data_IF_985842522795
#
_entry.id   IF_985842522795
#
_cell.length_a   1.000
_cell.length_b   1.000
_cell.length_c   1.000
_cell.angle_alpha   90.00
_cell.angle_beta   90.00
_cell.angle_gamma   90.00
#
_symmetry.space_group_name_H-M   'P 1'
#
loop_
_entity.id
_entity.type
_entity.pdbx_description
1 polymer ?
#
# COMPACT_ATOMS: atom_id res chain seq x y z
N UNK A 1 16.95 -8.01 -2.33
CA UNK A 1 15.31 -6.64 -1.61
C UNK A 1 16.14 -5.79 -0.71
N UNK A 2 15.27 -4.25 -1.49
CA UNK A 2 15.67 -3.38 -0.54
C UNK A 2 13.93 -2.75 -0.53
N UNK A 3 14.26 -2.01 0.72
CA UNK A 3 13.13 -1.13 0.78
C UNK A 3 13.41 0.41 -0.49
N UNK A 4 11.93 0.70 -0.56
CA UNK A 4 11.41 1.94 -1.36
C UNK A 4 11.75 2.96 -0.47
N UNK A 5 10.99 2.69 0.71
CA UNK A 5 11.09 4.00 1.24
C UNK A 5 12.85 4.03 2.01
N UNK A 6 13.26 5.56 1.90
CA UNK A 6 14.71 5.80 2.20
C UNK A 6 14.24 7.05 3.32
N UNK A 7 14.91 7.32 4.52
CA UNK A 7 15.65 7.98 5.02
C UNK A 7 16.51 8.73 4.84
N UNK A 8 16.41 10.43 4.64
CA UNK A 8 17.51 11.13 4.46
C UNK A 8 18.24 11.98 5.14
N UNK A 9 19.07 12.71 4.63
CA UNK A 9 19.70 13.93 6.11
C UNK A 9 20.14 14.62 5.09
N UNK A 10 19.83 16.15 5.14
CA UNK A 10 20.37 16.53 4.33
C UNK A 10 21.50 17.19 4.99
N UNK A 11 22.34 17.27 3.42
CA UNK A 11 23.83 17.78 3.92
C UNK A 11 23.90 19.18 3.13
N UNK A 12 22.95 19.94 2.77
CA UNK A 12 23.43 21.47 1.71
C UNK A 12 22.06 22.13 1.86
N UNK A 13 21.63 22.94 1.27
CA UNK A 13 21.02 23.67 1.25
C UNK A 13 19.99 23.33 -0.09
N UNK A 14 20.61 22.68 -1.23
CA UNK A 14 19.66 22.35 -1.89
C UNK A 14 19.00 21.04 -1.92
N UNK A 15 17.60 20.95 -2.30
CA UNK A 15 17.29 19.27 -2.09
C UNK A 15 17.54 18.53 -2.69
N UNK A 16 18.98 18.35 -3.48
CA UNK A 16 19.30 17.49 -3.89
C UNK A 16 20.71 16.77 -3.05
N UNK A 17 21.13 17.51 -2.06
CA UNK A 17 22.55 17.14 -1.27
C UNK A 17 21.79 16.94 0.13
N UNK A 18 21.38 15.43 0.05
CA UNK A 18 21.14 14.41 0.69
C UNK A 18 21.98 13.02 0.74
N UNK A 19 22.40 12.73 1.86
CA UNK A 19 22.43 10.73 2.31
C UNK A 19 21.60 10.10 2.66
N UNK A 20 21.57 9.20 2.26
CA UNK A 20 20.83 7.98 2.77
C UNK A 20 21.27 7.51 4.42
N UNK A 21 20.54 7.48 5.07
CA UNK A 21 20.61 7.09 6.45
C UNK A 21 20.33 5.47 6.30
N UNK A 22 21.83 5.19 6.36
CA UNK A 22 21.99 3.65 6.72
C UNK A 22 21.75 2.99 7.97
N UNK A 23 20.30 2.46 7.67
CA UNK A 23 19.86 1.31 9.06
C UNK A 23 20.34 0.07 9.74
N UNK A 24 21.54 -0.86 8.90
CA UNK A 24 22.24 -1.54 9.02
C UNK A 24 22.91 -1.37 10.81
N UNK A 25 23.53 0.18 10.32
CA UNK A 25 24.88 0.26 11.30
C UNK A 25 23.42 0.95 12.91
N UNK A 26 22.04 1.00 12.73
CA UNK A 26 21.34 1.22 13.93
C UNK A 26 21.02 0.04 14.66
N UNK A 27 21.07 0.00 16.05
CA UNK A 27 20.70 -0.87 17.02
C UNK A 27 19.58 -1.55 17.22
N UNK A 28 18.75 -2.66 17.27
CA UNK A 28 17.41 -2.96 17.14
C UNK A 28 17.09 -2.70 18.51
N UNK A 29 15.78 -1.82 18.55
CA UNK A 29 15.24 -2.10 19.71
C UNK A 29 14.29 -3.10 20.54
N UNK A 30 14.60 -3.97 21.67
CA UNK A 30 13.97 -4.96 21.79
C UNK A 30 12.70 -5.06 22.30
N UNK A 31 12.12 -3.92 22.87
CA UNK A 31 11.22 -3.78 22.93
C UNK A 31 9.79 -4.14 21.76
N UNK A 32 10.45 -3.77 20.35
CA UNK A 32 9.51 -4.67 19.70
C UNK A 32 9.26 -6.11 19.60
N UNK A 33 10.40 -6.63 20.01
CA UNK A 33 10.17 -7.92 20.16
C UNK A 33 9.14 -8.72 20.91
N UNK A 34 8.50 -9.45 20.02
CA UNK A 34 6.79 -10.13 20.21
C UNK A 34 7.30 -11.97 20.02
N UNK A 35 6.45 -12.43 21.51
CA UNK A 35 6.60 -13.93 21.34
C UNK A 35 5.95 -14.60 20.26
N UNK A 36 7.46 -15.28 19.36
CA UNK A 36 6.68 -16.03 17.86
C UNK A 36 5.13 -16.98 18.58
N UNK A 37 5.39 -17.73 19.28
CA UNK A 37 4.41 -18.31 20.07
C UNK A 37 2.88 -17.83 20.45
N UNK A 38 2.61 -16.77 20.11
CA UNK A 38 1.82 -16.09 20.11
C UNK A 38 1.11 -15.34 18.97
N UNK A 39 1.78 -15.82 17.85
CA UNK A 39 1.51 -15.63 16.71
C UNK A 39 0.36 -17.12 16.04
N UNK A 40 -0.90 -16.78 15.17
CA UNK A 40 -0.90 -17.44 14.73
C UNK A 40 -1.68 -17.08 13.55
N UNK A 41 -0.66 -18.12 12.55
CA UNK A 41 -0.47 -17.61 10.54
C UNK A 41 -2.05 -18.34 10.23
N UNK A 42 -2.53 -17.23 9.26
CA UNK A 42 -3.96 -17.58 8.98
C UNK A 42 -2.83 -17.76 6.85
N UNK A 43 -3.73 -17.08 6.15
CA UNK A 43 -3.90 -17.14 4.74
C UNK A 43 -2.75 -16.53 4.14
N UNK A 44 -2.22 -16.48 2.83
CA UNK A 44 -0.76 -15.60 2.06
C UNK A 44 -1.83 -14.36 1.92
N UNK A 45 -1.26 -13.22 2.16
CA UNK A 45 -1.93 -12.19 1.52
C UNK A 45 -1.29 -11.08 -0.19
N UNK A 46 -0.11 -11.46 0.21
CA UNK A 46 0.92 -11.42 -1.29
C UNK A 46 2.39 -12.26 -1.00
N UNK A 47 2.74 -12.69 -2.19
CA UNK A 47 4.02 -13.21 -2.75
C UNK A 47 4.51 -13.06 -3.60
N UNK A 48 6.22 -12.40 -3.26
CA UNK A 48 6.82 -11.76 -4.33
C UNK A 48 8.10 -12.92 -4.26
N UNK A 49 8.81 -12.05 -5.10
CA UNK A 49 10.31 -12.73 -5.47
C UNK A 49 11.55 -12.62 -4.40
N UNK A 50 11.44 -12.57 -3.19
CA UNK A 50 12.06 -12.19 -2.04
C UNK A 50 11.30 -12.75 -0.94
N UNK A 51 9.79 -12.34 -0.72
CA UNK A 51 9.35 -13.03 0.59
C UNK A 51 7.49 -13.07 0.27
N UNK A 52 6.87 -13.04 0.97
CA UNK A 52 5.66 -13.04 1.45
C UNK A 52 4.93 -12.19 2.63
N UNK A 53 3.73 -11.91 2.06
CA UNK A 53 2.94 -11.41 3.71
C UNK A 53 1.86 -11.97 3.85
N UNK A 54 1.61 -12.63 5.41
CA UNK A 54 0.57 -13.51 5.54
C UNK A 54 -0.21 -12.63 6.55
N UNK A 55 -1.51 -12.74 6.79
CA UNK A 55 -1.96 -12.66 7.80
C UNK A 55 -1.98 -13.49 8.88
N UNK A 56 -2.25 -12.99 10.00
CA UNK A 56 -2.02 -13.84 11.40
C UNK A 56 -2.61 -12.98 12.10
N UNK A 57 -3.44 -14.19 13.22
CA UNK A 57 -3.75 -13.51 14.32
C UNK A 57 -2.46 -13.34 15.72
N UNK A 58 -2.57 -12.08 16.52
CA UNK A 58 -1.84 -12.20 17.39
C UNK A 58 -2.25 -11.46 18.99
N UNK A 59 -2.08 -12.36 19.43
CA UNK A 59 -2.45 -12.76 21.22
C UNK A 59 -1.33 -12.02 21.65
N UNK A 60 -2.10 -11.06 22.67
CA UNK A 60 -1.41 -10.17 23.62
C UNK A 60 -0.60 -9.02 23.25
N UNK A 61 -0.98 -8.42 22.23
CA UNK A 61 0.13 -7.36 21.17
C UNK A 61 -0.49 -6.32 22.03
N UNK A 62 -1.61 -5.43 22.02
CA UNK A 62 -2.07 -4.89 22.59
C UNK A 62 -1.92 -4.52 24.57
N UNK A 63 -3.25 -5.31 24.88
CA UNK A 63 -3.54 -5.91 26.32
C UNK A 63 -3.10 -7.20 26.30
N UNK A 64 -2.70 -7.88 27.48
CA UNK A 64 -3.46 -9.29 27.87
C UNK A 64 -4.55 -9.75 27.72
N UNK A 65 -5.07 -10.62 26.53
CA UNK A 65 -6.24 -11.31 26.79
C UNK A 65 -6.90 -10.78 25.16
N UNK A 66 -6.07 -9.74 24.83
CA UNK A 66 -6.53 -9.43 23.72
C UNK A 66 -6.07 -9.97 22.07
N UNK A 67 -6.30 -10.51 21.15
CA UNK A 67 -6.41 -10.58 19.81
C UNK A 67 -6.29 -9.66 18.93
N UNK A 68 -5.68 -9.53 17.67
CA UNK A 68 -5.70 -8.39 17.00
C UNK A 68 -4.99 -9.42 15.65
N UNK A 69 -5.72 -8.84 14.23
CA UNK A 69 -5.48 -9.19 13.07
C UNK A 69 -4.02 -7.90 12.92
N UNK A 70 -2.90 -9.23 12.14
CA UNK A 70 -2.02 -8.43 11.54
C UNK A 70 -1.79 -8.85 10.44
N UNK A 71 -1.04 -7.94 9.28
CA UNK A 71 -0.26 -8.89 8.53
C UNK A 71 1.26 -8.56 8.64
N UNK A 72 1.79 -9.66 8.28
CA UNK A 72 3.44 -10.66 8.80
C UNK A 72 3.89 -10.51 7.80
N UNK A 73 4.42 -9.42 7.46
CA UNK A 73 5.81 -9.49 6.45
C UNK A 73 6.95 -10.51 6.40
N UNK A 74 7.51 -11.44 5.73
CA UNK A 74 8.44 -12.16 5.82
C UNK A 74 9.13 -12.80 4.80
N UNK A 75 10.70 -13.16 4.66
CA UNK A 75 11.32 -13.69 3.88
C UNK A 75 10.69 -15.07 3.34
N UNK A 76 11.29 -15.48 2.84
CA UNK A 76 11.51 -16.98 1.71
C UNK A 76 12.57 -17.98 2.58
N UNK A 77 12.38 -19.22 2.69
CA UNK A 77 12.41 -20.64 3.20
C UNK A 77 14.08 -20.37 3.56
N UNK A 78 15.41 -19.60 2.12
CA UNK A 78 16.32 -19.91 2.26
C UNK A 78 16.60 -18.36 1.99
N UNK A 79 16.42 -17.18 2.15
CA UNK A 79 16.71 -16.19 2.38
C UNK A 79 18.85 -15.71 1.90
N UNK A 80 19.14 -15.24 1.00
CA UNK A 80 20.63 -14.53 1.68
C UNK A 80 20.81 -13.17 2.66
N UNK A 81 21.86 -13.46 3.08
CA UNK A 81 22.49 -12.64 3.96
C UNK A 81 21.79 -10.88 3.75
N UNK A 82 21.56 -10.33 2.58
CA UNK A 82 21.49 -8.96 1.60
C UNK A 82 19.85 -9.26 2.18
N UNK A 83 19.26 -10.24 1.98
CA UNK A 83 17.61 -10.22 2.37
C UNK A 83 17.28 -9.95 3.74
N UNK A 84 17.89 -11.03 4.23
CA UNK A 84 17.87 -10.68 6.06
C UNK A 84 18.08 -9.54 6.35
N UNK A 85 19.48 -8.82 6.13
CA UNK A 85 19.99 -6.79 6.14
C UNK A 85 19.03 -5.90 5.75
N UNK A 86 18.13 -6.18 4.36
CA UNK A 86 17.59 -5.64 3.89
C UNK A 86 16.13 -5.12 4.37
N UNK A 87 15.12 -6.33 5.34
CA UNK A 87 14.44 -6.70 6.28
C UNK A 87 14.87 -6.52 7.27
N UNK A 88 15.95 -6.57 8.19
CA UNK A 88 16.04 -5.95 9.31
C UNK A 88 16.32 -4.11 9.29
N UNK A 89 16.42 -3.95 7.92
CA UNK A 89 16.64 -2.06 8.03
C UNK A 89 15.96 -1.58 7.75
N UNK A 90 14.73 -2.37 7.01
CA UNK A 90 13.48 -1.91 7.16
C UNK A 90 12.44 -1.86 8.40
N UNK A 91 13.09 -2.70 9.24
CA UNK A 91 12.11 -2.54 10.73
C UNK A 91 13.32 -1.58 11.41
N UNK A 92 14.42 -1.58 11.39
CA UNK A 92 15.22 -0.50 11.95
C UNK A 92 14.41 1.15 11.64
N UNK A 93 13.98 1.19 10.26
CA UNK A 93 13.61 2.21 9.80
C UNK A 93 12.45 2.54 10.14
N UNK A 94 11.11 1.47 10.08
CA UNK A 94 9.82 1.41 10.69
C UNK A 94 9.85 2.18 12.57
N UNK A 95 10.92 1.56 13.21
CA UNK A 95 10.64 1.85 14.52
C UNK A 95 11.11 3.20 14.40
N UNK A 96 11.85 3.76 13.57
CA UNK A 96 12.58 5.50 13.80
C UNK A 96 11.62 6.38 12.86
N UNK A 97 10.56 5.67 12.47
CA UNK A 97 9.45 7.06 11.35
C UNK A 97 8.47 7.01 12.57
N UNK A 98 8.15 6.10 13.25
CA UNK A 98 6.71 6.37 14.05
C UNK A 98 5.51 6.01 13.82
N UNK A 99 4.66 5.85 14.29
CA UNK A 99 2.96 5.92 13.59
C UNK A 99 2.41 7.36 13.55
N UNK A 100 1.52 6.92 12.34
CA UNK A 100 0.25 7.94 11.90
C UNK A 100 -0.38 7.35 11.45
N UNK A 101 -2.09 7.95 11.13
CA UNK A 101 -3.08 6.78 11.01
C UNK A 101 -3.15 6.48 9.55
N UNK A 102 -2.36 7.20 8.39
CA UNK A 102 -2.48 7.23 7.48
C UNK A 102 -1.38 6.20 6.60
N UNK A 103 -0.73 5.84 7.62
CA UNK A 103 0.77 4.97 7.26
C UNK A 103 0.34 3.72 8.10
N UNK A 104 0.86 3.08 7.17
CA UNK A 104 1.06 1.57 7.67
C UNK A 104 1.65 1.04 8.82
N UNK A 105 0.83 1.46 10.27
CA UNK A 105 2.25 0.96 11.35
C UNK A 105 2.79 -0.38 11.71
N UNK A 106 3.76 -0.34 12.33
CA UNK A 106 4.58 -1.12 13.19
C UNK A 106 4.12 -1.51 13.89
N UNK A 107 3.44 -2.74 14.40
CA UNK A 107 2.85 -3.04 15.98
C UNK A 107 4.44 -4.12 16.50
N UNK A 108 4.93 -5.02 16.45
CA UNK A 108 6.19 -5.42 16.66
C UNK A 108 7.06 -6.24 15.47
N UNK A 109 7.96 -7.10 16.07
CA UNK A 109 8.88 -7.91 15.43
C UNK A 109 9.73 -9.08 15.71
N UNK A 110 9.53 -9.97 14.93
CA UNK A 110 10.10 -11.67 15.72
C UNK A 110 11.31 -11.23 14.93
N UNK A 111 12.71 -11.65 16.13
CA UNK A 111 14.17 -11.65 15.53
C UNK A 111 14.95 -12.49 15.95
N UNK A 112 14.22 -12.71 16.86
CA UNK A 112 14.91 -13.89 17.76
C UNK A 112 14.70 -15.18 17.47
N UNK A 113 15.84 -16.33 17.63
CA UNK A 113 15.31 -17.72 16.75
C UNK A 113 14.38 -18.34 18.66
N UNK A 114 13.56 -18.50 18.66
CA UNK A 114 12.89 -19.25 19.79
C UNK A 114 13.38 -21.07 20.11
N UNK A 115 13.67 -21.38 20.76
CA UNK A 115 12.99 -23.29 20.60
C UNK A 115 11.73 -23.30 20.50
N UNK A 116 11.15 -23.78 19.71
CA UNK A 116 9.73 -24.09 19.64
C UNK A 116 9.45 -25.21 20.56
N UNK A 117 9.23 -25.34 21.99
CA UNK A 117 8.68 -26.34 22.54
C UNK A 117 7.33 -26.16 22.29
N UNK A 118 6.11 -27.64 21.89
CA UNK A 118 5.12 -28.05 21.84
C UNK A 118 4.71 -28.39 22.99
N UNK A 119 3.98 -27.57 23.18
CA UNK A 119 3.07 -27.61 24.17
C UNK A 119 1.29 -27.64 23.39
N UNK A 120 0.55 -28.44 22.91
CA UNK A 120 -0.35 -28.30 22.20
C UNK A 120 -1.46 -27.92 23.28
N UNK A 121 -2.19 -26.65 22.60
CA UNK A 121 -3.28 -26.74 23.20
C UNK A 121 -4.69 -26.68 22.01
N UNK A 122 -5.31 -27.28 21.99
CA UNK A 122 -6.80 -26.76 20.81
C UNK A 122 -7.91 -25.73 21.81
N UNK A 123 -7.82 -24.70 21.42
CA UNK A 123 -9.01 -24.40 21.63
C UNK A 123 -9.86 -23.64 20.26
N UNK A 124 -11.17 -24.35 20.39
CA UNK A 124 -12.41 -24.20 19.56
C UNK A 124 -13.05 -23.31 19.85
N UNK A 125 -13.42 -21.86 19.61
CA UNK A 125 -15.17 -21.49 19.70
C UNK A 125 -15.46 -21.03 18.47
N UNK A 126 -16.87 -21.20 17.91
CA UNK A 126 -17.21 -20.25 17.06
C UNK A 126 -18.33 -19.51 17.48
N UNK A 127 -19.50 -20.06 16.77
CA UNK A 127 -20.28 -19.80 15.45
C UNK A 127 -21.45 -18.59 15.20
N UNK A 128 -22.09 -18.03 14.02
CA UNK A 128 -22.93 -17.99 14.04
C UNK A 128 -23.65 -17.53 12.63
N UNK A 129 -24.09 -18.12 12.04
CA UNK A 129 -24.90 -18.21 10.77
C UNK A 129 -26.27 -17.56 10.44
N UNK A 130 -26.00 -16.44 8.81
CA UNK A 130 -27.56 -16.52 8.50
C UNK A 130 -27.23 -16.48 6.80
N UNK A 131 -27.99 -17.30 6.39
CA UNK A 131 -27.76 -17.73 4.26
C UNK A 131 -29.23 -16.82 4.50
N UNK A 132 -28.87 -15.84 3.14
CA UNK A 132 -30.48 -15.52 2.08
C UNK A 132 -29.91 -15.32 1.05
N UNK A 133 -30.85 -15.91 0.34
CA UNK A 133 -30.66 -16.17 -1.20
C UNK A 133 -30.87 -14.66 -2.16
N UNK A 134 -30.65 -15.23 -3.00
CA UNK A 134 -30.63 -14.95 -4.95
C UNK A 134 -31.80 -14.20 -4.86
N UNK A 135 -31.84 -12.50 -5.64
CA UNK A 135 -33.24 -12.33 -5.85
C UNK A 135 -32.63 -11.15 -6.78
N UNK A 136 -33.29 -10.99 -8.26
CA UNK A 136 -33.28 -10.69 -9.54
C UNK A 136 -33.31 -8.57 -8.47
N UNK A 137 -32.44 -7.54 -9.71
CA UNK A 137 -32.93 -6.25 -9.50
C UNK A 137 -33.62 -5.80 -10.80
N UNK A 138 -34.64 -5.25 -10.22
CA UNK A 138 -35.60 -4.09 -11.29
C UNK A 138 -34.31 -2.67 -11.30
N UNK A 139 -34.46 -2.12 -12.16
CA UNK A 139 -34.35 -1.09 -12.80
C UNK A 139 -35.71 0.49 -12.68
N UNK A 140 -34.98 1.30 -11.57
CA UNK A 140 -35.45 2.55 -11.79
C UNK A 140 -34.32 3.56 -11.90
N UNK A 141 -34.64 4.53 -12.86
CA UNK A 141 -34.40 6.03 -13.10
C UNK A 141 -34.43 7.27 -11.80
N UNK A 142 -33.65 7.78 -11.64
CA UNK A 142 -33.88 8.70 -11.18
C UNK A 142 -33.14 9.34 -9.89
N UNK A 143 -32.06 10.44 -10.12
CA UNK A 143 -31.28 10.93 -9.40
C UNK A 143 -30.18 10.60 -9.28
N UNK A 144 -28.38 11.19 -9.45
CA UNK A 144 -27.63 11.46 -9.79
C UNK A 144 -26.57 10.63 -8.50
N UNK A 145 -27.68 9.35 -7.94
CA UNK A 145 -26.66 8.22 -7.65
C UNK A 145 -25.93 6.97 -8.51
N UNK A 146 -24.72 6.87 -8.04
CA UNK A 146 -24.18 6.12 -8.75
C UNK A 146 -24.41 4.43 -7.72
N UNK A 147 -25.06 3.83 -9.09
CA UNK A 147 -25.10 2.16 -8.23
C UNK A 147 -23.35 1.56 -8.42
N UNK A 148 -23.06 1.60 -7.67
CA UNK A 148 -21.74 0.13 -8.03
C UNK A 148 -22.54 -0.86 -6.81
N UNK A 149 -22.25 -2.17 -7.08
CA UNK A 149 -22.53 -3.29 -5.95
C UNK A 149 -21.17 -3.79 -5.67
N UNK A 150 -20.55 -3.79 -4.38
CA UNK A 150 -20.19 -4.53 -3.79
C UNK A 150 -20.11 -5.51 -3.71
N UNK A 151 -19.41 -6.77 -4.56
CA UNK A 151 -19.26 -8.05 -4.65
C UNK A 151 -18.95 -8.48 -3.09
N UNK A 152 -18.92 -9.60 -2.67
CA UNK A 152 -18.29 -10.38 -1.37
C UNK A 152 -16.66 -10.72 -1.56
N UNK A 153 -16.14 -10.06 -2.76
CA UNK A 153 -14.88 -10.30 -2.99
C UNK A 153 -13.85 -8.81 -3.29
N UNK A 154 -14.60 -7.53 -3.15
CA UNK A 154 -13.54 -6.42 -3.71
C UNK A 154 -14.28 -5.59 -4.86
N UNK A 155 -13.95 -4.61 -4.95
CA UNK A 155 -14.48 -3.91 -6.07
C UNK A 155 -14.76 -4.69 -7.31
N UNK A 156 -16.12 -4.62 -7.92
CA UNK A 156 -16.36 -5.02 -9.58
C UNK A 156 -16.85 -3.78 -9.90
N UNK A 157 -15.92 -3.30 -11.68
CA UNK A 157 -16.51 -2.15 -12.50
C UNK A 157 -16.81 -3.37 -13.33
N UNK A 158 -18.08 -3.00 -13.73
CA UNK A 158 -18.73 -2.99 -14.94
C UNK A 158 -18.77 -1.96 -15.82
N UNK A 159 -18.88 -2.70 -17.60
CA UNK A 159 -18.51 -1.44 -18.38
C UNK A 159 -20.26 -1.69 -19.06
N UNK A 160 -20.68 -0.43 -19.73
CA UNK A 160 -21.86 -0.62 -20.27
C UNK A 160 -22.18 -1.80 -21.53
N UNK A 161 -21.20 -2.67 -21.64
CA UNK A 161 -21.71 -3.58 -22.84
C UNK A 161 -21.35 -4.96 -22.11
N UNK A 162 -21.48 -4.89 -20.52
CA UNK A 162 -21.16 -6.04 -19.95
C UNK A 162 -20.31 -7.27 -20.48
N UNK A 163 -19.29 -6.92 -20.69
CA UNK A 163 -17.82 -7.24 -20.89
C UNK A 163 -16.62 -7.32 -19.44
N UNK A 164 -16.89 -8.46 -18.82
CA UNK A 164 -15.75 -8.13 -17.96
C UNK A 164 -14.14 -7.96 -17.93
N UNK A 165 -14.08 -6.79 -17.21
CA UNK A 165 -12.79 -5.86 -17.43
C UNK A 165 -12.48 -6.04 -16.06
N UNK A 166 -11.96 -7.24 -15.42
CA UNK A 166 -11.28 -7.97 -14.40
C UNK A 166 -10.10 -9.07 -14.12
N UNK A 167 -9.74 -9.31 -15.00
CA UNK A 167 -8.43 -9.96 -15.03
C UNK A 167 -7.03 -9.00 -14.33
N UNK A 168 -7.17 -8.03 -14.57
CA UNK A 168 -5.88 -6.79 -14.19
C UNK A 168 -5.65 -5.67 -13.58
N UNK A 169 -6.23 -5.86 -12.74
CA UNK A 169 -6.36 -4.38 -11.91
C UNK A 169 -6.22 -4.59 -10.30
N UNK A 170 -7.30 -5.25 -9.90
CA UNK A 170 -7.36 -5.71 -8.35
C UNK A 170 -6.61 -6.46 -7.59
N UNK A 171 -6.32 -7.90 -8.14
CA UNK A 171 -5.67 -9.01 -7.89
C UNK A 171 -4.57 -9.04 -6.16
N UNK A 172 -4.52 -7.87 -6.08
CA UNK A 172 -2.93 -8.07 -4.91
C UNK A 172 -3.68 -7.01 -3.85
N UNK A 173 -4.56 -5.66 -3.66
CA UNK A 173 -4.99 -4.77 -2.72
C UNK A 173 -6.32 -5.24 -1.90
N UNK A 174 -7.29 -6.65 -2.58
CA UNK A 174 -8.14 -6.60 -1.61
C UNK A 174 -8.13 -8.40 -1.21
N UNK A 175 -6.94 -8.36 -0.48
CA UNK A 175 -7.61 -9.95 0.57
C UNK A 175 -8.27 -9.46 1.50
N UNK A 176 -10.04 -9.71 0.82
CA UNK A 176 -10.89 -10.20 1.71
C UNK A 176 -11.19 -11.35 2.51
N UNK A 177 -11.15 -11.15 3.97
CA UNK A 177 -11.55 -12.16 4.75
C UNK A 177 -12.98 -12.68 4.15
N UNK A 178 -12.62 -13.76 3.31
CA UNK A 178 -14.38 -14.71 2.84
C UNK A 178 -13.73 -15.79 3.11
N UNK A 179 -14.16 -16.87 4.19
CA UNK A 179 -14.27 -18.22 4.51
C UNK A 179 -15.16 -18.56 2.94
N UNK A 180 -14.39 -19.35 2.40
CA UNK A 180 -15.37 -20.43 1.46
C UNK A 180 -14.42 -22.21 2.07
N UNK A 181 -15.41 -22.59 2.59
CA UNK A 181 -15.22 -23.71 2.76
C UNK A 181 -15.40 -24.68 1.74
N UNK A 182 -14.23 -25.11 1.33
CA UNK A 182 -14.24 -26.26 0.89
C UNK A 182 -12.99 -26.89 1.48
N UNK A 183 -13.85 -28.02 2.06
CA UNK A 183 -12.29 -29.35 2.76
C UNK A 183 -11.93 -29.93 1.27
N UNK A 184 -10.55 -30.49 1.35
CA UNK A 184 -9.49 -31.42 0.81
C UNK A 184 -8.69 -31.59 2.12
N UNK A 185 -8.62 -32.59 2.63
CA UNK A 185 -7.46 -33.19 3.37
C UNK A 185 -6.20 -33.60 2.58
N UNK A 186 -4.94 -32.75 2.99
CA UNK A 186 -3.64 -33.58 2.60
C UNK A 186 -2.89 -33.22 3.73
N UNK A 187 -2.65 -34.36 4.75
CA UNK A 187 -1.71 -34.39 5.77
C UNK A 187 -0.56 -34.82 4.70
N UNK A 188 0.61 -33.60 5.56
CA UNK A 188 2.10 -33.88 5.80
C UNK A 188 2.77 -32.70 6.42
N UNK A 189 3.68 -33.78 6.80
CA UNK A 189 4.66 -33.10 7.89
C UNK A 189 5.61 -32.30 7.09
N UNK A 190 6.28 -31.11 7.67
CA UNK A 190 7.26 -30.63 7.33
C UNK A 190 7.84 -29.96 8.70
N UNK A 191 9.04 -30.05 9.18
CA UNK A 191 9.74 -29.68 10.23
C UNK A 191 10.69 -28.57 9.69
N UNK A 192 11.34 -28.23 10.53
CA UNK A 192 12.10 -27.34 11.15
C UNK A 192 12.78 -25.43 10.28
N UNK A 193 12.79 -24.94 10.87
CA UNK A 193 13.96 -23.99 11.42
C UNK A 193 14.46 -22.93 10.10
N UNK A 194 13.99 -22.04 10.25
CA UNK A 194 14.20 -20.88 9.56
C UNK A 194 14.22 -19.70 10.47
N UNK A 195 15.56 -18.97 10.47
CA UNK A 195 15.81 -17.51 10.98
C UNK A 195 14.86 -16.51 10.52
N UNK A 196 14.06 -16.07 11.13
CA UNK A 196 12.73 -15.24 10.68
C UNK A 196 13.08 -14.14 11.07
N UNK A 197 13.23 -12.95 10.51
CA UNK A 197 12.70 -11.23 10.34
C UNK A 197 11.19 -10.97 10.13
N UNK A 198 10.42 -10.93 11.20
CA UNK A 198 9.75 -10.76 11.06
C UNK A 198 8.44 -9.20 11.19
N UNK A 199 7.62 -8.30 10.67
CA UNK A 199 7.27 -7.85 11.11
C UNK A 199 5.65 -7.21 11.11
N UNK A 200 4.98 -6.94 12.29
CA UNK A 200 3.13 -6.69 11.88
C UNK A 200 3.22 -5.40 11.73
N UNK A 201 2.15 -5.67 10.81
CA UNK A 201 1.35 -4.39 10.36
C UNK A 201 0.24 -4.44 10.95
N UNK A 202 -0.43 -2.97 11.41
CA UNK A 202 -2.10 -3.27 11.93
C UNK A 202 -2.90 -3.41 11.45
N UNK A 203 -3.66 -3.95 11.47
CA UNK A 203 -5.10 -4.35 10.72
C UNK A 203 -6.29 -4.20 11.95
N UNK A 204 -7.07 -3.57 11.41
CA UNK A 204 -8.35 -2.94 11.86
C UNK A 204 -8.76 -4.14 12.91
N UNK A 205 -9.47 -3.28 14.56
CA UNK A 205 -9.96 -3.82 15.47
C UNK A 205 -11.14 -3.27 15.63
N UNK A 206 -12.43 -4.10 15.28
CA UNK A 206 -13.45 -3.86 15.30
C UNK A 206 -14.15 -4.97 14.28
N UNK A 207 -14.92 -5.68 14.83
CA UNK A 207 -15.90 -6.62 14.07
C UNK A 207 -17.42 -6.39 14.50
N UNK A 208 -17.85 -5.38 13.99
CA UNK A 208 -19.75 -4.92 14.11
C UNK A 208 -19.66 -3.92 13.28
N UNK A 209 -21.27 -4.30 12.96
CA UNK A 209 -21.99 -3.29 11.99
C UNK A 209 -21.58 -3.69 10.65
N UNK A 210 -22.35 -3.88 10.11
CA UNK A 210 -22.59 -4.07 7.94
C UNK A 210 -22.68 -2.48 7.51
N UNK A 211 -21.15 -2.01 7.70
CA UNK A 211 -20.90 -1.01 7.05
C UNK A 211 -21.17 -1.00 5.44
N UNK A 212 -22.49 -0.45 4.75
CA UNK A 212 -22.63 -0.21 3.70
C UNK A 212 -21.22 0.22 2.44
N UNK A 213 -20.21 -0.92 2.40
CA UNK A 213 -19.48 -0.60 1.55
C UNK A 213 -19.64 -0.34 0.10
N UNK A 214 -20.88 -0.28 -0.26
CA UNK A 214 -21.63 -0.55 -1.44
C UNK A 214 -21.58 0.60 -2.57
N UNK A 215 -21.37 1.94 -2.21
CA UNK A 215 -21.05 3.09 -2.95
C UNK A 215 -20.11 3.55 -2.95
N UNK A 216 -19.01 3.95 -4.12
CA UNK A 216 -17.94 4.78 -3.79
C UNK A 216 -18.37 6.16 -4.18
N UNK A 217 -18.59 7.34 -3.30
CA UNK A 217 -18.83 8.98 -4.06
C UNK A 217 -17.77 9.57 -4.03
N UNK A 218 -17.63 10.78 -4.74
CA UNK A 218 -16.78 11.65 -5.11
C UNK A 218 -16.03 12.32 -4.04
N UNK A 219 -17.26 12.64 -2.47
CA UNK A 219 -16.64 12.56 -1.52
C UNK A 219 -15.16 11.79 -1.05
N UNK A 220 -15.66 10.25 -1.06
CA UNK A 220 -14.63 9.28 -1.05
C UNK A 220 -13.18 9.42 -1.76
N UNK A 221 -13.16 9.78 -2.59
CA UNK A 221 -12.22 10.25 -3.54
C UNK A 221 -11.42 11.34 -3.48
N UNK A 222 -11.94 12.53 -2.36
CA UNK A 222 -11.52 13.48 -2.00
C UNK A 222 -11.03 12.82 -0.73
N UNK A 223 -11.36 12.57 0.11
CA UNK A 223 -10.90 11.70 1.09
C UNK A 223 -9.78 11.23 1.17
N UNK A 224 -9.75 10.24 0.20
CA UNK A 224 -8.36 9.25 0.23
C UNK A 224 -7.23 9.76 -0.31
N UNK A 225 -7.65 10.82 -1.04
CA UNK A 225 -6.64 11.61 -1.64
C UNK A 225 -6.13 12.65 -0.17
N UNK A 226 -7.02 13.22 0.80
CA UNK A 226 -6.72 13.74 1.78
C UNK A 226 -5.68 13.01 2.84
N UNK A 227 -6.23 12.05 2.38
CA UNK A 227 -5.66 11.29 3.97
C UNK A 227 -4.37 10.59 3.60
N UNK A 228 -3.96 10.15 2.13
CA UNK A 228 -2.81 9.97 1.63
C UNK A 228 -2.03 11.44 1.56
N UNK A 229 -2.30 12.49 1.52
CA UNK A 229 -1.66 13.86 1.64
C UNK A 229 -1.23 13.89 2.79
N UNK A 230 -2.12 13.74 3.88
CA UNK A 230 -1.21 13.40 5.39
C UNK A 230 -0.47 12.86 5.49
N UNK A 231 -0.51 11.54 5.17
CA UNK A 231 0.41 10.37 5.10
C UNK A 231 1.98 11.12 4.38
N UNK A 232 1.60 11.40 3.50
CA UNK A 232 2.96 12.14 2.82
C UNK A 232 3.75 13.53 3.54
N UNK A 233 2.59 14.20 3.95
CA UNK A 233 3.27 15.20 5.14
C UNK A 233 3.64 14.53 6.36
N UNK A 234 3.44 13.55 7.23
CA UNK A 234 4.11 12.94 7.77
C UNK A 234 5.00 12.67 7.66
N UNK A 235 5.07 11.59 6.27
CA UNK A 235 6.76 11.22 5.93
C UNK A 235 7.36 12.22 5.46
N UNK A 236 7.00 13.32 4.92
CA UNK A 236 8.15 14.91 4.65
C UNK A 236 8.46 15.09 5.64
N UNK A 237 7.67 15.13 7.04
CA UNK A 237 8.35 15.87 8.00
C UNK A 237 9.16 14.96 8.98
N UNK A 238 9.27 13.64 8.57
CA UNK A 238 10.61 12.55 9.31
C UNK A 238 11.74 12.60 8.09
N UNK A 239 11.53 13.71 7.13
CA UNK A 239 12.94 13.37 5.54
C UNK A 239 12.73 11.64 5.10
N UNK A 240 11.35 11.17 4.98
CA UNK A 240 10.88 10.13 4.32
C UNK A 240 10.84 10.05 3.35
N UNK A 241 11.73 9.51 2.40
CA UNK A 241 11.05 9.26 0.96
C UNK A 241 10.36 7.92 0.47
N UNK A 242 9.42 8.31 -0.29
CA UNK A 242 8.62 7.19 -0.49
C UNK A 242 9.49 6.19 -1.56
N UNK A 243 9.33 7.09 -2.58
CA UNK A 243 10.59 6.72 -4.12
C UNK A 243 9.19 5.63 -5.04
N UNK A 244 8.18 5.38 -4.55
CA UNK A 244 7.27 4.18 -5.24
C UNK A 244 6.08 4.21 -5.01
N UNK A 245 5.17 5.98 -4.56
CA UNK A 245 3.97 6.39 -4.18
C UNK A 245 2.85 6.06 -5.45
N UNK A 246 1.84 5.86 -5.38
CA UNK A 246 1.05 5.02 -6.58
C UNK A 246 -0.30 4.50 -5.76
N UNK A 247 -1.48 4.41 -6.22
CA UNK A 247 -2.49 3.47 -5.74
C UNK A 247 -2.30 1.84 -5.13
N UNK A 248 -1.42 1.16 -5.93
CA UNK A 248 -0.74 -0.09 -5.91
C UNK A 248 -0.68 -0.21 -4.51
N UNK A 249 0.29 0.56 -3.76
CA UNK A 249 0.82 1.03 -2.41
C UNK A 249 0.15 1.76 -1.33
N UNK A 250 -1.03 2.22 -1.61
CA UNK A 250 -2.40 2.53 -0.39
C UNK A 250 -3.23 1.32 -0.36
N UNK A 251 -3.30 1.02 0.97
CA UNK A 251 -4.16 -0.04 2.07
C UNK A 251 -5.64 0.59 2.34
N UNK A 252 -6.64 0.22 2.03
CA UNK A 252 -7.85 0.79 2.58
C UNK A 252 -8.80 0.10 3.76
N UNK A 253 -8.86 0.62 5.01
CA UNK A 253 -9.29 -0.54 6.16
C UNK A 253 -10.71 -0.11 6.35
N UNK A 254 -10.96 -0.35 7.55
CA UNK A 254 -12.53 -0.15 8.49
C UNK A 254 -12.86 1.37 8.01
N UNK A 255 -14.05 2.02 7.67
CA UNK A 255 -14.43 3.51 7.76
C UNK A 255 -13.57 4.08 6.97
N UNK A 256 -13.26 3.45 5.60
CA UNK A 256 -12.46 3.88 4.54
C UNK A 256 -11.53 4.57 4.98
N UNK A 257 -10.84 4.25 5.58
CA UNK A 257 -9.72 4.78 6.09
C UNK A 257 -7.94 4.46 5.45
N UNK A 258 -7.49 5.15 4.68
CA UNK A 258 -6.46 5.01 3.87
C UNK A 258 -4.77 4.90 4.79
N UNK A 259 -4.29 4.21 4.29
CA UNK A 259 -2.52 3.88 4.86
C UNK A 259 -1.43 3.52 3.55
N UNK A 260 -0.35 4.09 3.62
CA UNK A 260 0.23 4.22 2.84
C UNK A 260 1.20 2.77 3.00
N UNK A 261 1.89 2.73 2.17
CA UNK A 261 2.87 0.90 2.50
C UNK A 261 4.05 1.57 1.53
N UNK A 262 4.54 0.13 1.96
CA UNK A 262 5.67 -0.68 0.85
C UNK A 262 5.89 -2.25 0.78
N UNK A 263 5.13 -2.60 -0.09
CA UNK A 263 5.02 -3.63 -0.57
C UNK A 263 6.03 -4.60 -1.27
N UNK A 264 7.13 -4.27 -1.40
CA UNK A 264 8.37 -4.42 -2.26
C UNK A 264 8.54 -5.84 -2.18
N UNK A 265 8.35 -6.29 -0.88
CA UNK A 265 8.15 -7.74 -0.95
C UNK A 265 7.44 -8.84 -1.26
N UNK A 266 6.47 -8.53 -1.00
CA UNK A 266 4.88 -8.77 -1.81
C UNK A 266 4.75 -8.91 -2.83
N UNK A 267 5.47 -8.38 -3.77
CA UNK A 267 5.43 -8.03 -5.27
C UNK A 267 6.01 -8.92 -6.14
N UNK A 268 5.69 -9.75 -7.02
CA UNK A 268 6.45 -9.84 -8.14
C UNK A 268 6.51 -9.29 -9.46
N UNK A 269 7.49 -8.12 -9.18
CA UNK A 269 8.16 -7.18 -9.93
C UNK A 269 8.36 -7.92 -10.74
N UNK A 270 9.38 -9.39 -11.42
CA UNK A 270 9.18 -9.95 -12.68
C UNK A 270 8.04 -9.72 -13.30
N UNK A 271 7.19 -10.38 -12.98
CA UNK A 271 5.64 -9.98 -14.07
C UNK A 271 4.56 -9.13 -14.29
N UNK A 272 4.97 -7.98 -13.15
CA UNK A 272 4.36 -6.81 -13.30
C UNK A 272 4.75 -5.76 -14.18
N UNK A 273 3.70 -6.00 -15.15
CA UNK A 273 3.75 -4.74 -16.34
C UNK A 273 4.30 -3.17 -16.00
N UNK A 274 3.93 -2.58 -14.92
CA UNK A 274 4.19 -1.12 -14.32
C UNK A 274 5.48 -0.84 -13.93
N UNK A 275 6.29 -2.08 -13.86
CA UNK A 275 7.67 -1.94 -13.77
C UNK A 275 8.80 -2.21 -15.05
N UNK A 276 9.52 -1.44 -15.23
CA UNK A 276 10.02 -1.56 -16.53
C UNK A 276 11.71 -1.73 -15.93
N UNK A 277 12.29 -2.75 -16.58
CA UNK A 277 14.21 -3.42 -16.77
C UNK A 277 14.87 -1.31 -17.20
N UNK A 278 15.64 -1.35 -16.01
CA UNK A 278 16.72 -0.19 -16.63
C UNK A 278 17.58 -0.59 -15.85
N UNK A 279 19.13 -1.01 -16.49
CA UNK A 279 20.42 -1.96 -15.98
C UNK A 279 19.99 -2.85 -14.96
N UNK A 280 20.14 -2.82 -13.79
CA UNK A 280 20.41 -3.38 -12.43
C UNK A 280 18.35 -3.49 -11.77
N UNK A 281 17.97 -2.63 -12.18
CA UNK A 281 17.01 -2.50 -11.23
C UNK A 281 15.57 -2.38 -11.91
N UNK A 282 14.31 -2.82 -11.52
CA UNK A 282 13.09 -2.19 -12.02
C UNK A 282 12.62 -0.93 -11.25
N UNK A 283 11.98 -0.22 -12.37
CA UNK A 283 11.19 1.16 -11.79
C UNK A 283 9.78 1.27 -12.56
N UNK A 284 9.15 2.12 -11.57
CA UNK A 284 7.79 2.38 -11.90
C UNK A 284 7.35 3.06 -12.60
N UNK A 285 8.19 3.11 -14.17
CA UNK A 285 8.45 4.72 -14.92
C UNK A 285 7.10 5.48 -14.85
N UNK A 286 6.16 5.06 -14.93
CA UNK A 286 5.39 6.25 -15.11
C UNK A 286 4.67 7.05 -14.18
N UNK A 287 4.92 6.78 -12.77
CA UNK A 287 4.75 7.21 -11.90
C UNK A 287 6.57 8.31 -11.58
N UNK A 288 7.28 7.93 -11.73
CA UNK A 288 8.43 8.73 -11.26
C UNK A 288 8.64 10.34 -12.44
N UNK A 289 9.42 11.32 -11.50
CA UNK A 289 9.35 12.46 -11.83
C UNK A 289 10.54 12.25 -12.94
N UNK A 290 10.52 13.77 -13.63
CA UNK A 290 11.73 13.86 -14.62
C UNK A 290 13.16 13.35 -14.27
N UNK A 291 13.47 14.02 -12.76
CA UNK A 291 15.00 14.66 -12.07
C UNK A 291 15.22 13.00 -11.83
N UNK A 292 13.94 12.38 -11.53
CA UNK A 292 14.35 10.61 -10.97
C UNK A 292 14.73 9.85 -12.37
N UNK A 293 13.94 9.82 -13.03
CA UNK A 293 13.97 9.61 -14.62
C UNK A 293 15.44 10.15 -15.15
N UNK A 294 15.55 10.75 -15.10
CA UNK A 294 17.15 11.63 -15.87
C UNK A 294 18.39 11.38 -15.30
N UNK A 295 17.95 12.06 -14.02
CA UNK A 295 19.11 12.40 -12.83
C UNK A 295 19.59 11.26 -12.17
N UNK A 296 18.42 10.81 -11.87
CA UNK A 296 18.16 9.46 -10.34
C UNK A 296 18.14 9.99 -9.09
N UNK A 297 17.62 11.32 -9.22
CA UNK A 297 17.41 12.07 -8.37
C UNK A 297 16.03 11.94 -7.21
N UNK A 298 16.00 11.24 -6.11
CA UNK A 298 14.32 11.52 -5.38
C UNK A 298 14.42 12.13 -4.29
N UNK A 299 13.71 13.00 -4.49
CA UNK A 299 13.37 14.10 -3.29
C UNK A 299 11.77 14.09 -2.70
N UNK A 300 11.06 14.95 -1.77
CA UNK A 300 10.16 15.10 -1.18
C UNK A 300 9.27 15.71 -2.64
N UNK A 301 9.88 16.26 -3.68
CA UNK A 301 9.26 16.85 -4.98
C UNK A 301 9.06 15.65 -5.67
N UNK A 302 9.93 14.78 -5.77
CA UNK A 302 9.20 13.78 -6.60
C UNK A 302 8.37 12.93 -5.81
N UNK A 303 8.22 12.88 -4.98
CA UNK A 303 6.92 12.08 -4.32
C UNK A 303 5.78 12.88 -4.75
N UNK A 304 6.19 13.99 -4.96
CA UNK A 304 4.92 15.15 -4.73
C UNK A 304 4.46 15.15 -6.51
N UNK A 305 5.02 14.36 -7.38
CA UNK A 305 4.95 14.67 -8.86
C UNK A 305 4.29 12.58 -9.27
N UNK A 306 4.58 11.82 -7.82
CA UNK A 306 3.78 10.68 -7.87
C UNK A 306 2.67 10.91 -7.37
N UNK A 307 2.60 11.82 -6.27
CA UNK A 307 1.34 11.79 -5.74
C UNK A 307 -0.07 12.67 -6.68
N UNK A 308 0.72 13.36 -7.75
CA UNK A 308 -0.21 14.00 -8.88
C UNK A 308 -0.53 12.95 -9.66
N UNK A 309 0.47 11.64 -10.11
CA UNK A 309 -0.22 10.76 -11.00
C UNK A 309 -1.24 10.22 -10.06
N UNK A 310 -0.89 9.67 -8.49
CA UNK A 310 -2.01 9.06 -7.89
C UNK A 310 -2.78 9.31 -7.89
N UNK A 311 -3.21 10.59 -8.18
CA UNK A 311 -4.64 11.53 -7.84
C UNK A 311 -5.23 11.38 -9.07
N UNK A 312 -4.43 11.09 -10.44
CA UNK A 312 -5.05 10.66 -11.55
C UNK A 312 -5.82 9.36 -11.64
N UNK A 313 -5.08 8.60 -11.22
CA UNK A 313 -5.42 6.66 -11.00
C UNK A 313 -6.70 7.41 -10.25
N UNK A 314 -6.58 7.71 -8.78
CA UNK A 314 -8.10 7.68 -7.97
C UNK A 314 -9.07 8.08 -8.69
N UNK A 315 -9.09 9.49 -9.41
CA UNK A 315 -10.18 10.14 -10.12
C UNK A 315 -10.35 9.30 -11.36
N UNK A 316 -9.62 8.65 -11.97
CA UNK A 316 -10.13 7.83 -13.03
C UNK A 316 -10.89 6.48 -12.31
N UNK A 317 -10.42 5.79 -10.88
CA UNK A 317 -11.12 4.86 -10.83
C UNK A 317 -9.73 3.62 -11.15
N UNK A 318 -8.91 4.18 -10.94
CA UNK A 318 -8.05 3.11 -11.17
C UNK A 318 -7.33 2.44 -13.03
N UNK A 319 -7.42 3.75 -13.94
CA UNK A 319 -7.32 3.60 -14.76
C UNK A 319 -5.90 3.63 -15.23
N UNK A 320 -4.71 3.14 -16.00
CA UNK A 320 -3.39 2.61 -16.02
C UNK A 320 -3.11 4.24 -16.45
N UNK A 321 -1.50 4.72 -15.42
CA UNK A 321 -1.44 6.09 -16.30
C UNK A 321 -0.96 6.39 -17.76
N UNK A 322 -1.15 7.09 -18.20
CA UNK A 322 -1.42 7.25 -19.83
C UNK A 322 -1.50 6.52 -20.59
N UNK A 323 -2.66 6.35 -20.74
CA UNK A 323 -4.19 5.49 -21.05
C UNK A 323 -2.77 5.28 -22.68
N UNK A 324 -2.99 3.76 -23.25
CA UNK A 324 -2.57 4.03 -25.03
C UNK A 324 -0.94 4.44 -25.02
N UNK A 325 -0.61 4.84 -23.97
CA UNK A 325 1.05 5.43 -24.01
C UNK A 325 1.69 3.92 -24.03
N UNK A 326 2.93 3.55 -24.76
CA UNK A 326 3.90 2.63 -24.29
C UNK A 326 5.24 3.21 -23.56
N UNK A 327 5.89 2.54 -22.54
CA UNK A 327 7.34 3.10 -21.80
C UNK A 327 8.09 2.97 -22.73
N UNK A 328 8.44 3.69 -23.97
CA UNK A 328 9.64 3.73 -25.30
C UNK A 328 10.18 5.26 -24.95
N UNK A 329 10.88 5.41 -25.95
CA UNK A 329 11.69 6.49 -25.74
C UNK A 329 10.94 7.44 -26.43
N UNK A 330 9.81 7.36 -26.78
CA UNK A 330 9.04 8.40 -27.16
C UNK A 330 8.29 8.56 -25.53
N UNK A 331 8.29 7.77 -24.58
CA UNK A 331 7.57 8.04 -23.72
C UNK A 331 8.39 8.98 -22.79
N UNK A 332 9.74 8.85 -23.01
CA UNK A 332 10.72 9.79 -22.01
C UNK A 332 10.73 11.18 -22.74
N UNK A 333 11.12 10.93 -23.88
CA UNK A 333 10.96 12.46 -24.89
C UNK A 333 9.44 13.35 -24.12
N UNK A 334 8.57 12.90 -24.33
CA UNK A 334 6.98 12.73 -24.27
C UNK A 334 7.10 13.86 -22.75
N UNK A 335 7.82 13.32 -21.58
CA UNK A 335 8.24 13.89 -20.48
C UNK A 335 9.22 14.55 -20.09
N UNK A 336 9.78 14.68 -21.15
CA UNK A 336 10.97 15.46 -20.86
C UNK A 336 10.56 17.15 -21.85
N UNK A 337 9.28 16.71 -22.35
CA UNK A 337 8.79 18.09 -23.34
C UNK A 337 7.73 18.41 -22.32
N UNK A 338 7.24 18.39 -21.18
CA UNK A 338 6.46 18.46 -20.16
C UNK A 338 4.97 18.19 -20.89
N UNK A 339 4.77 17.21 -21.08
CA UNK A 339 3.46 16.69 -21.26
C UNK A 339 2.97 16.04 -20.31
N UNK A 340 1.31 16.38 -19.77
CA UNK A 340 0.61 16.17 -18.71
C UNK A 340 -0.93 15.17 -19.29
N UNK A 341 -0.78 14.53 -18.65
CA UNK A 341 -1.98 13.48 -18.94
C UNK A 341 -3.26 14.83 -18.81
N UNK A 342 -4.71 14.48 -19.16
CA UNK A 342 -6.05 14.87 -19.97
C UNK A 342 -6.57 14.64 -17.96
N UNK A 343 -7.92 15.69 -17.90
CA UNK A 343 -7.84 16.04 -16.80
C UNK A 343 -8.68 14.00 -16.84
N UNK A 344 -8.91 13.47 -15.75
CA UNK A 344 -9.53 12.29 -15.54
C UNK A 344 -10.86 12.21 -15.46
N UNK A 345 -12.26 11.77 -15.41
CA UNK A 345 -13.43 11.83 -15.71
C UNK A 345 -13.81 12.32 -14.74
N UNK A 346 -13.78 11.61 -13.43
CA UNK A 346 -14.15 11.94 -11.87
C UNK A 346 -13.95 13.28 -11.20
N UNK A 347 -12.65 13.85 -11.83
CA UNK A 347 -11.88 14.54 -11.06
C UNK A 347 -12.76 16.01 -11.55
N UNK A 348 -12.94 17.48 -10.57
CA UNK A 348 -13.27 18.48 -10.87
C UNK A 348 -11.84 19.02 -11.52
N UNK A 349 -12.73 20.80 -11.85
CA UNK A 349 -11.09 21.47 -12.55
C UNK A 349 -9.88 21.91 -11.18
N UNK A 350 -10.56 21.93 -10.29
CA UNK A 350 -9.68 22.06 -9.19
C UNK A 350 -8.97 20.90 -9.05
N UNK A 351 -9.51 19.35 -8.25
CA UNK A 351 -8.68 18.51 -8.21
C UNK A 351 -7.82 18.18 -9.74
N UNK A 352 -8.23 18.78 -10.64
CA UNK A 352 -7.21 18.33 -12.22
C UNK A 352 -6.17 19.86 -11.75
N UNK A 353 -6.51 21.03 -11.90
CA UNK A 353 -5.54 22.21 -11.44
C UNK A 353 -4.16 21.65 -10.31
N UNK A 354 -4.55 20.75 -9.65
CA UNK A 354 -3.74 20.79 -8.26
C UNK A 354 -2.98 19.64 -8.94
N UNK A 355 -3.44 18.46 -9.54
CA UNK A 355 -2.54 17.32 -10.38
C UNK A 355 -1.65 18.02 -11.59
N UNK A 356 -1.91 18.99 -12.30
CA UNK A 356 -1.09 19.96 -12.69
C UNK A 356 0.00 20.39 -12.40
N UNK A 357 -0.17 21.40 -10.81
CA UNK A 357 0.48 21.69 -9.97
C UNK A 357 1.66 20.57 -9.51
N UNK A 358 1.30 19.81 -9.79
CA UNK A 358 2.04 18.53 -8.88
C UNK A 358 3.24 18.06 -9.97
N UNK A 359 2.86 17.95 -11.11
CA UNK A 359 3.32 18.23 -12.38
C UNK A 359 4.44 18.99 -13.43
N UNK A 360 4.68 19.92 -12.28
CA UNK A 360 5.83 21.16 -12.75
C UNK A 360 6.83 20.80 -13.11
N UNK A 361 7.37 20.93 -14.19
CA UNK A 361 9.07 20.65 -14.36
C UNK A 361 10.02 20.95 -13.70
N UNK A 362 10.14 22.02 -12.88
CA UNK A 362 10.82 22.90 -12.37
C UNK A 362 10.59 21.95 -11.08
N UNK A 363 11.01 21.41 -10.00
CA UNK A 363 10.49 20.39 -9.05
C UNK A 363 10.16 21.74 -7.64
N UNK A 364 11.07 22.77 -7.57
CA UNK A 364 10.39 24.01 -6.58
C UNK A 364 9.25 24.32 -6.68
N UNK A 365 8.93 24.57 -8.07
CA UNK A 365 7.70 24.87 -8.31
C UNK A 365 6.01 23.93 -7.97
N UNK A 366 6.33 22.89 -8.00
CA UNK A 366 5.40 21.47 -6.76
C UNK A 366 4.93 22.09 -5.60
N UNK A 367 3.48 22.17 -5.04
CA UNK A 367 3.45 22.53 -3.98
C UNK A 367 4.15 21.20 -3.12
N UNK A 368 4.28 21.71 -1.51
CA UNK A 368 5.12 20.95 -0.17
C UNK A 368 3.12 20.23 -0.27
N UNK A 369 3.48 19.07 0.29
CA UNK A 369 2.01 18.33 1.17
C UNK A 369 1.26 18.49 1.95
N UNK A 370 2.34 19.45 2.93
CA UNK A 370 1.09 20.84 3.71
C UNK A 370 -0.05 21.25 3.17
N UNK A 371 0.81 21.99 1.50
CA UNK A 371 -0.53 22.86 0.98
C UNK A 371 -0.94 21.49 0.28
N UNK A 372 -0.64 20.78 -0.48
CA UNK A 372 -1.47 19.92 -0.67
C UNK A 372 -2.82 19.46 0.68
N UNK A 373 -2.46 19.30 1.90
CA UNK A 373 -3.58 18.94 2.74
C UNK A 373 -4.10 19.84 2.64
N UNK A 374 -4.27 21.51 2.64
CA UNK A 374 -4.79 22.44 2.98
C UNK A 374 -5.50 22.94 1.95
N UNK A 375 -5.32 22.13 0.69
CA UNK A 375 -5.80 22.65 -0.61
C UNK A 375 -7.24 21.87 -0.75
N UNK A 376 -6.87 20.26 -0.08
CA UNK A 376 -7.91 19.27 0.09
C UNK A 376 -8.87 19.54 0.91
N UNK A 377 -8.69 19.60 1.68
CA UNK A 377 -9.39 20.07 2.99
C UNK A 377 -10.36 21.51 2.89
N UNK A 378 -10.05 22.17 1.79
CA UNK A 378 -11.04 23.50 1.44
C UNK A 378 -12.08 22.45 0.56
N UNK A 379 -11.32 21.79 -0.38
CA UNK A 379 -12.15 21.26 -1.17
C UNK A 379 -13.72 20.20 -0.75
N UNK A 380 -12.97 19.12 0.53
CA UNK A 380 -13.83 18.47 1.56
C UNK A 380 -14.86 19.32 2.08
N UNK A 381 -14.49 20.65 2.80
CA UNK A 381 -15.82 21.40 2.93
C UNK A 381 -16.57 22.27 2.37
N UNK A 382 -16.63 22.23 1.09
CA UNK A 382 -17.34 22.91 0.14
C UNK A 382 -18.34 21.27 -0.72
N UNK A 383 -17.38 20.25 -0.80
CA UNK A 383 -18.42 19.07 -1.59
C UNK A 383 -19.89 18.99 -0.45
#
# INVERSE_FOLDING_TARGET
YESQWRMIQMIGPSDNEYIYIDFREFEYDIKWEFPRENLEFGQVLGSGAFGKVVNATAYGINNAGDSVQVAVKMLKEKPDASEKDALMSELKMMTHIGSHENIVNLLGACTVSGKMKLTGIHLKYGVNTTLCREDELETTQGSQNINVTLGSNGILLFSEEGKRLTDYIFSNAYLSMKIHTSILYLSEGLKKRTPFVMFFLEASTEVDEEEDFNVLTFEDLLCFSYQVAKGMEFLESKSCIHRDLAARNILVTHGKVVKICDFGLARDVMNDSNYIVRGNARLPVKWMAPESLFERTYTMKSDVWSYGILLWEIFSLGVNPYPGIQVDTNFYKLIQSGFKMDQPYYATKDVYCMMQSCWALDSRKRPSFSHLVSSLACQLAEA
#
